data_IF_510361730968
#
_entry.id   IF_510361730968
#
_cell.length_a   1.000
_cell.length_b   1.000
_cell.length_c   1.000
_cell.angle_alpha   90.00
_cell.angle_beta   90.00
_cell.angle_gamma   90.00
#
_symmetry.space_group_name_H-M   'P 1'
#
loop_
_entity.id
_entity.type
_entity.pdbx_description
1 polymer ?
#
# COMPACT_ATOMS: atom_id res chain seq x y z
N UNK A 1 13.90 -8.67 6.24
CA UNK A 1 13.21 -9.16 5.08
C UNK A 1 12.09 -10.23 5.04
N UNK A 2 10.85 -9.62 5.00
CA UNK A 2 9.81 -10.62 4.56
C UNK A 2 9.43 -10.69 3.21
N UNK A 3 9.92 -12.16 3.16
CA UNK A 3 10.18 -12.73 1.48
C UNK A 3 9.11 -13.47 1.57
N UNK A 4 7.87 -13.70 0.20
CA UNK A 4 6.96 -14.75 0.34
C UNK A 4 7.71 -16.22 -0.11
N UNK A 5 7.21 -17.09 0.16
CA UNK A 5 7.99 -18.48 -0.38
C UNK A 5 7.95 -18.32 -2.11
N UNK A 6 8.83 -19.42 -2.52
CA UNK A 6 8.85 -19.19 -3.83
C UNK A 6 7.49 -19.53 -4.91
N UNK A 7 7.00 -19.03 -6.00
CA UNK A 7 6.05 -19.40 -6.75
C UNK A 7 5.86 -21.03 -7.25
N UNK A 8 6.91 -21.46 -7.76
CA UNK A 8 6.79 -23.24 -7.62
C UNK A 8 6.22 -24.09 -6.38
N UNK A 9 7.29 -23.57 -5.07
CA UNK A 9 6.41 -24.40 -4.09
C UNK A 9 5.10 -23.79 -3.28
N UNK A 10 4.61 -22.72 -3.90
CA UNK A 10 3.32 -21.96 -3.66
C UNK A 10 2.19 -23.49 -4.43
N UNK A 11 2.84 -23.61 -5.82
CA UNK A 11 1.76 -23.93 -7.33
C UNK A 11 1.82 -26.08 -6.96
N UNK A 12 3.11 -26.14 -6.72
CA UNK A 12 3.16 -27.46 -6.18
C UNK A 12 2.47 -28.32 -5.48
N UNK A 13 2.16 -26.93 -4.19
CA UNK A 13 1.11 -27.46 -2.74
C UNK A 13 0.04 -27.14 -3.15
N UNK A 14 -0.26 -26.67 -4.30
CA UNK A 14 -2.09 -26.47 -4.40
C UNK A 14 -2.08 -27.85 -5.67
N UNK A 15 -1.96 -28.18 -6.48
CA UNK A 15 -1.32 -29.06 -7.38
C UNK A 15 -1.18 -30.48 -6.72
N UNK A 16 -0.93 -30.63 -5.35
CA UNK A 16 -0.94 -31.69 -4.75
C UNK A 16 -2.38 -31.94 -3.91
N UNK A 17 -3.32 -30.60 -3.53
CA UNK A 17 -4.26 -30.51 -2.86
C UNK A 17 -5.82 -30.92 -4.18
N UNK A 18 -5.48 -30.07 -4.69
CA UNK A 18 -6.54 -29.85 -6.21
C UNK A 18 -6.43 -31.12 -7.26
N UNK A 19 -5.69 -31.21 -7.53
CA UNK A 19 -5.40 -32.87 -8.61
C UNK A 19 -5.02 -33.75 -8.17
N UNK A 20 -4.01 -33.75 -6.86
CA UNK A 20 -3.73 -35.11 -6.90
C UNK A 20 -4.46 -35.43 -5.18
N UNK A 21 -5.11 -34.66 -4.75
CA UNK A 21 -6.18 -35.55 -4.03
C UNK A 21 -6.28 -35.47 -2.78
N UNK A 22 -4.58 -34.58 -1.95
CA UNK A 22 -4.23 -34.66 -0.50
C UNK A 22 -5.08 -33.79 0.57
N UNK A 23 -5.25 -34.38 1.50
CA UNK A 23 -5.26 -33.15 2.26
C UNK A 23 -4.20 -32.01 2.52
N UNK A 24 -4.97 -30.90 3.02
CA UNK A 24 -4.25 -29.21 3.02
C UNK A 24 -2.73 -30.20 4.22
N UNK A 25 -3.02 -30.54 4.76
CA UNK A 25 -2.16 -31.12 6.10
C UNK A 25 -1.06 -32.31 5.52
N UNK A 26 -1.26 -33.33 4.85
CA UNK A 26 -0.56 -34.07 3.94
C UNK A 26 0.45 -33.30 3.34
N UNK A 27 0.23 -31.87 2.69
CA UNK A 27 0.44 -31.35 1.36
C UNK A 27 1.66 -30.36 2.10
N UNK A 28 1.22 -29.99 3.52
CA UNK A 28 2.14 -29.40 3.98
C UNK A 28 3.29 -29.69 4.96
N UNK A 29 3.14 -31.18 5.30
CA UNK A 29 4.33 -32.33 5.54
C UNK A 29 5.07 -32.57 4.02
N UNK A 30 4.64 -33.10 2.98
CA UNK A 30 5.35 -33.28 1.81
C UNK A 30 6.33 -32.18 1.27
N UNK A 31 5.62 -30.95 1.66
CA UNK A 31 6.40 -29.70 0.94
C UNK A 31 7.32 -29.16 2.23
N UNK A 32 7.13 -29.12 3.19
CA UNK A 32 8.04 -29.11 4.51
C UNK A 32 7.44 -27.44 4.98
N UNK A 33 6.26 -27.02 4.56
CA UNK A 33 5.45 -26.11 4.88
C UNK A 33 4.55 -26.09 6.28
N UNK A 34 4.31 -24.90 7.21
CA UNK A 34 3.74 -24.93 8.18
C UNK A 34 2.13 -25.48 7.66
N UNK A 35 1.50 -26.08 8.43
CA UNK A 35 -0.33 -26.51 7.98
C UNK A 35 -0.78 -25.31 7.75
N UNK A 36 -0.58 -24.19 8.59
CA UNK A 36 -1.66 -22.74 8.48
C UNK A 36 -0.89 -22.79 7.51
N UNK A 37 0.22 -22.34 6.58
CA UNK A 37 0.80 -21.60 5.11
C UNK A 37 -0.23 -22.53 4.07
N UNK A 38 -0.15 -23.28 4.03
CA UNK A 38 -1.08 -24.77 3.12
C UNK A 38 -2.49 -24.32 2.76
N UNK A 39 -2.90 -24.24 4.05
CA UNK A 39 -4.40 -23.74 4.31
C UNK A 39 -4.57 -22.44 4.02
N UNK A 40 -3.86 -21.43 4.07
CA UNK A 40 -4.06 -20.13 3.73
C UNK A 40 -3.50 -19.61 2.05
N UNK A 41 -2.61 -20.62 1.26
CA UNK A 41 -2.66 -21.25 -0.31
C UNK A 41 -3.92 -21.19 -0.77
N UNK A 42 -3.95 -22.62 -0.10
CA UNK A 42 -5.05 -23.46 -0.73
C UNK A 42 -6.18 -22.15 -0.88
N UNK A 43 -7.02 -21.55 0.21
CA UNK A 43 -7.94 -20.84 0.80
C UNK A 43 -7.77 -19.19 -0.69
N UNK A 44 -6.64 -18.90 -0.64
CA UNK A 44 -6.28 -18.04 -1.86
C UNK A 44 -6.78 -18.15 -2.66
N UNK A 45 -6.04 -19.88 -3.42
CA UNK A 45 -6.64 -20.16 -5.19
C UNK A 45 -7.77 -20.63 -4.69
N UNK A 46 -8.75 -20.91 -3.71
CA UNK A 46 -10.40 -21.16 -4.07
C UNK A 46 -10.82 -20.25 -4.27
N UNK A 47 -10.27 -18.80 -3.46
CA UNK A 47 -10.90 -17.26 -3.41
C UNK A 47 -10.51 -16.90 -4.97
N UNK A 48 -9.38 -17.03 -5.60
CA UNK A 48 -8.77 -15.85 -5.93
C UNK A 48 -8.67 -16.34 -7.32
N UNK A 49 -8.06 -18.11 -7.70
CA UNK A 49 -7.73 -18.87 -8.59
C UNK A 49 -6.27 -18.54 -8.95
N UNK A 50 -5.57 -17.80 -7.85
CA UNK A 50 -4.27 -17.51 -7.70
C UNK A 50 -3.45 -17.72 -6.86
N UNK A 51 -2.23 -18.39 -7.42
CA UNK A 51 -1.12 -18.62 -5.87
C UNK A 51 0.13 -17.94 -5.24
N UNK A 52 -0.33 -16.44 -6.35
CA UNK A 52 0.73 -15.48 -5.44
C UNK A 52 0.32 -15.40 -4.64
N UNK A 53 1.97 -14.46 -3.95
CA UNK A 53 1.40 -13.81 -2.80
C UNK A 53 0.38 -12.22 -2.81
N UNK A 54 -0.26 -12.07 -1.91
CA UNK A 54 -0.34 -10.63 -2.29
C UNK A 54 0.81 -9.78 -2.10
N UNK A 55 0.16 -8.45 -2.21
CA UNK A 55 1.13 -7.39 -2.15
C UNK A 55 2.48 -7.14 -0.64
N UNK A 56 3.28 -7.67 -0.44
CA UNK A 56 4.46 -7.93 0.17
C UNK A 56 4.52 -6.00 0.27
N UNK A 57 4.44 -5.26 1.51
CA UNK A 57 4.84 -4.27 1.84
C UNK A 57 3.99 -3.16 1.00
N UNK A 58 4.72 -1.97 0.60
CA UNK A 58 4.39 -0.56 0.06
C UNK A 58 3.71 0.17 1.55
N UNK A 59 3.61 1.65 1.10
CA UNK A 59 2.90 2.66 1.93
C UNK A 59 1.75 2.81 1.31
N UNK A 60 0.99 3.18 2.65
CA UNK A 60 -0.64 4.13 2.27
C UNK A 60 -0.46 4.85 1.48
N UNK A 61 -1.26 5.15 0.49
CA UNK A 61 -1.31 6.20 -0.38
C UNK A 61 -0.81 7.79 -0.27
N UNK A 62 -0.28 8.33 -0.40
CA UNK A 62 -0.79 9.83 0.10
C UNK A 62 -2.10 10.51 0.49
N UNK A 63 -2.47 10.97 1.54
CA UNK A 63 -3.84 11.97 1.74
C UNK A 63 -3.67 13.13 0.94
N UNK A 64 -2.80 13.37 0.49
CA UNK A 64 -3.35 14.84 -0.54
C UNK A 64 -2.30 14.02 -1.53
N UNK A 65 -3.45 14.00 -2.80
CA UNK A 65 -3.46 13.24 -4.09
C UNK A 65 -4.03 14.04 -5.22
N UNK A 66 -3.80 13.72 -6.43
CA UNK A 66 -4.94 14.27 -7.63
C UNK A 66 -5.60 15.33 -7.27
N UNK A 67 -6.83 15.81 -7.19
CA UNK A 67 -7.54 16.91 -7.61
C UNK A 67 -6.89 18.01 -6.15
N UNK A 68 -6.49 17.19 -4.98
CA UNK A 68 -6.28 18.00 -3.90
C UNK A 68 -5.04 18.58 -4.00
N UNK A 69 -4.02 17.72 -4.60
CA UNK A 69 -2.10 17.73 -4.92
C UNK A 69 -2.61 19.59 -5.98
N UNK A 70 -3.47 19.21 -7.05
CA UNK A 70 -3.50 20.10 -7.91
C UNK A 70 -3.65 21.68 -7.54
N UNK A 71 -5.05 21.36 -6.48
CA UNK A 71 -5.24 22.61 -5.78
C UNK A 71 -4.78 23.20 -5.01
N UNK A 72 -3.79 22.48 -4.36
CA UNK A 72 -2.78 23.23 -3.22
C UNK A 72 -1.77 23.51 -3.99
N UNK A 73 -1.36 22.90 -5.31
CA UNK A 73 -0.12 23.47 -6.14
C UNK A 73 -0.56 24.83 -6.68
N UNK A 74 -1.53 25.34 -7.14
CA UNK A 74 -2.15 26.35 -7.42
C UNK A 74 -2.58 27.14 -6.52
N UNK A 75 -3.22 26.69 -5.50
CA UNK A 75 -2.99 27.84 -4.06
C UNK A 75 -1.68 28.12 -3.61
N UNK A 76 -0.90 27.87 -3.64
CA UNK A 76 0.51 27.85 -3.16
C UNK A 76 1.49 29.12 -4.02
N UNK A 77 0.90 29.04 -5.02
CA UNK A 77 1.19 29.96 -6.35
C UNK A 77 0.79 31.64 -6.80
N UNK A 78 -0.97 31.33 -5.78
CA UNK A 78 -1.25 32.56 -5.85
C UNK A 78 -1.12 33.31 -4.98
N UNK A 79 -0.86 32.83 -3.10
CA UNK A 79 -0.90 33.86 -2.09
C UNK A 79 0.08 33.07 -1.59
N UNK A 80 0.99 34.26 -0.52
CA UNK A 80 2.08 33.62 0.38
C UNK A 80 1.02 32.99 1.58
N UNK A 81 1.72 31.72 1.50
CA UNK A 81 1.09 30.57 2.69
C UNK A 81 1.63 30.72 4.12
N UNK A 82 1.11 30.27 5.12
CA UNK A 82 1.61 29.15 6.59
C UNK A 82 1.54 27.77 6.23
N UNK A 83 2.41 26.76 6.33
CA UNK A 83 1.41 25.69 6.53
C UNK A 83 0.79 25.37 7.31
N UNK A 84 0.04 25.98 8.75
CA UNK A 84 -1.18 25.70 9.43
C UNK A 84 -2.25 26.53 8.37
N UNK A 85 -2.12 27.49 7.51
CA UNK A 85 -2.91 28.33 6.99
C UNK A 85 -3.25 26.68 5.49
N UNK A 86 -2.48 26.53 5.34
CA UNK A 86 -2.85 25.41 4.16
C UNK A 86 -3.68 24.18 4.39
N UNK A 87 -3.02 23.52 6.13
CA UNK A 87 -4.08 22.84 6.98
C UNK A 87 -5.36 23.09 6.83
N UNK A 88 -6.17 24.26 6.73
CA UNK A 88 -7.21 24.88 7.48
C UNK A 88 -7.74 24.86 6.12
N UNK A 89 -7.19 25.46 4.90
CA UNK A 89 -8.21 25.65 3.92
C UNK A 89 -7.96 24.39 3.26
N UNK A 90 -7.37 23.40 3.62
CA UNK A 90 -7.51 22.12 3.05
C UNK A 90 -9.15 21.20 3.60
N UNK A 91 -8.78 21.86 4.54
CA UNK A 91 -10.16 21.24 5.93
C UNK A 91 -11.19 21.86 5.49
N UNK A 92 -11.49 23.44 5.24
CA UNK A 92 -12.46 24.39 4.98
C UNK A 92 -12.89 24.08 3.39
N UNK A 93 -12.19 24.37 2.51
CA UNK A 93 -12.56 24.30 0.98
C UNK A 93 -12.52 23.07 0.31
N UNK A 94 -11.35 22.05 0.69
CA UNK A 94 -11.74 20.56 -0.01
C UNK A 94 -12.01 19.59 0.87
N UNK A 95 -12.11 20.21 2.46
CA UNK A 95 -13.07 18.85 3.44
C UNK A 95 -12.27 18.14 3.54
N UNK A 96 -10.67 17.84 3.57
CA UNK A 96 -9.48 17.19 3.76
C UNK A 96 -8.79 17.40 4.94
N UNK A 97 -9.01 17.09 6.08
CA UNK A 97 -8.15 16.82 7.07
C UNK A 97 -7.20 15.99 7.15
N UNK A 98 -5.90 16.87 6.95
CA UNK A 98 -4.55 16.36 6.62
C UNK A 98 -3.79 17.01 7.67
N UNK A 99 -2.92 16.39 8.52
CA UNK A 99 -1.67 16.91 9.65
C UNK A 99 -1.08 18.08 8.90
N UNK A 100 -0.16 18.69 10.11
CA UNK A 100 0.79 19.60 9.48
C UNK A 100 2.14 19.26 8.72
N UNK A 101 2.46 18.09 9.39
CA UNK A 101 3.38 16.86 8.27
C UNK A 101 3.73 16.68 7.01
N UNK A 102 1.86 16.24 6.76
CA UNK A 102 1.23 16.01 5.26
C UNK A 102 1.38 17.28 4.44
N UNK A 103 0.95 18.48 4.91
CA UNK A 103 0.93 19.31 4.14
C UNK A 103 2.49 20.09 3.66
N UNK A 104 3.58 19.64 5.05
CA UNK A 104 4.72 20.54 4.95
C UNK A 104 5.71 19.44 3.81
N UNK A 105 5.30 17.91 3.90
CA UNK A 105 6.00 17.20 3.61
C UNK A 105 5.34 17.19 1.69
N UNK A 106 4.55 17.55 1.27
CA UNK A 106 3.80 17.77 0.25
C UNK A 106 4.74 18.65 -0.43
N UNK A 107 4.78 20.46 0.71
CA UNK A 107 4.71 21.26 -0.09
C UNK A 107 6.93 21.19 -0.12
N UNK A 108 7.51 20.95 0.58
CA UNK A 108 8.69 20.15 0.50
C UNK A 108 9.18 19.30 -0.87
N UNK A 109 8.55 18.14 -0.96
CA UNK A 109 8.66 17.11 -2.02
C UNK A 109 8.11 17.95 -3.32
N UNK A 110 7.50 19.23 -3.66
CA UNK A 110 7.10 19.34 -4.82
C UNK A 110 7.63 20.81 -4.47
N UNK A 111 8.70 21.40 -3.89
CA UNK A 111 9.79 22.59 -4.07
C UNK A 111 8.97 23.58 -4.20
N UNK A 112 7.91 23.71 -3.70
CA UNK A 112 6.94 25.02 -3.20
C UNK A 112 7.26 26.10 -2.25
N UNK A 113 8.56 25.14 -0.96
CA UNK A 113 8.72 26.40 0.02
C UNK A 113 10.03 27.34 -0.81
N UNK A 114 9.35 28.97 0.00
CA UNK A 114 10.33 30.13 -0.02
C UNK A 114 11.03 29.85 0.22
N UNK A 115 12.51 30.21 -0.19
CA UNK A 115 13.86 30.09 0.08
C UNK A 115 13.91 31.66 0.78
N UNK A 116 14.06 32.34 1.93
CA UNK A 116 14.25 33.47 2.73
C UNK A 116 16.16 33.92 1.57
N UNK A 117 15.61 34.73 1.00
CA UNK A 117 17.15 35.45 0.96
C UNK A 117 17.00 36.43 1.66
N UNK A 118 18.71 36.75 2.73
CA UNK A 118 19.02 37.23 3.05
C UNK A 118 19.84 38.29 2.67
#
# INVERSE_FOLDING_TARGET
MSKAYSMDLRERVVKAVTQEGMSRRQAAVRFGVGPSTAIRWIERFEETGSVSPDQIGGHKPRTIRDDHADWLRQRCREKPFTLRGLVAELASERGLKVDYRSVWRFVHDEKLSHKKRR
#
